data_IF_475372740994
#
_entry.id   IF_475372740994
#
_cell.length_a   1.000
_cell.length_b   1.000
_cell.length_c   1.000
_cell.angle_alpha   90.00
_cell.angle_beta   90.00
_cell.angle_gamma   90.00
#
_symmetry.space_group_name_H-M   'P 1'
#
loop_
_entity.id
_entity.type
_entity.pdbx_description
1 polymer ?
#
# COMPACT_ATOMS: atom_id res chain seq x y z
N UNK A 1 2.39 19.51 -30.79
CA UNK A 1 2.61 19.64 -29.47
C UNK A 1 2.45 18.24 -28.93
N UNK A 2 3.36 17.51 -28.66
CA UNK A 2 3.61 15.65 -28.24
C UNK A 2 3.93 15.29 -27.87
N UNK A 3 5.62 16.08 -27.28
CA UNK A 3 6.61 15.67 -26.86
C UNK A 3 6.80 15.87 -25.47
N UNK A 4 6.54 16.85 -24.91
CA UNK A 4 6.25 17.29 -23.22
C UNK A 4 5.55 15.92 -22.55
N UNK A 5 4.06 15.71 -23.18
CA UNK A 5 3.30 14.83 -22.19
C UNK A 5 3.69 13.70 -22.26
N UNK A 6 4.42 12.73 -23.17
CA UNK A 6 4.64 11.48 -23.11
C UNK A 6 6.32 11.59 -21.76
N UNK A 7 6.87 12.45 -21.78
CA UNK A 7 8.26 12.30 -20.87
C UNK A 7 7.42 12.76 -19.49
N UNK A 8 6.76 13.77 -19.25
CA UNK A 8 6.29 13.44 -18.27
C UNK A 8 5.31 12.48 -17.68
N UNK A 9 4.48 11.89 -18.00
CA UNK A 9 3.92 10.64 -17.86
C UNK A 9 4.77 9.72 -17.58
N UNK A 10 5.62 9.70 -18.42
CA UNK A 10 7.23 8.62 -17.60
C UNK A 10 7.82 8.43 -17.03
N UNK A 11 7.36 9.96 -16.53
CA UNK A 11 8.61 10.20 -14.92
C UNK A 11 7.17 10.15 -13.75
N UNK A 12 6.32 10.71 -14.25
CA UNK A 12 5.14 9.99 -13.02
C UNK A 12 5.30 8.53 -12.70
N UNK A 13 5.33 7.71 -13.58
CA UNK A 13 4.90 6.27 -13.87
C UNK A 13 6.07 5.81 -13.32
N UNK A 14 7.70 6.57 -13.41
CA UNK A 14 8.72 6.18 -12.68
C UNK A 14 8.46 6.32 -11.36
N UNK A 15 8.28 7.69 -10.93
CA UNK A 15 8.00 8.28 -9.51
C UNK A 15 7.27 6.95 -8.77
N UNK A 16 5.89 6.68 -9.13
CA UNK A 16 5.05 5.92 -8.52
C UNK A 16 5.60 4.08 -8.43
N UNK A 17 6.53 4.00 -9.48
CA UNK A 17 6.81 2.37 -9.52
C UNK A 17 8.34 2.51 -8.09
N UNK A 18 8.62 3.65 -7.74
CA UNK A 18 9.72 4.13 -6.85
C UNK A 18 9.06 3.98 -5.64
N UNK A 19 8.18 4.86 -5.25
CA UNK A 19 7.38 4.81 -4.02
C UNK A 19 6.78 3.61 -3.42
N UNK A 20 6.39 2.76 -4.62
CA UNK A 20 6.11 1.80 -4.57
C UNK A 20 7.24 0.60 -3.97
N UNK A 21 7.74 0.38 -4.32
CA UNK A 21 9.11 -0.28 -3.58
C UNK A 21 9.56 0.49 -2.74
N UNK A 22 9.64 1.50 -2.39
CA UNK A 22 10.15 2.14 -1.03
C UNK A 22 9.09 1.90 -0.40
N UNK A 23 7.96 1.48 -0.14
CA UNK A 23 6.36 1.38 0.46
C UNK A 23 7.25 -0.32 0.94
N UNK A 24 7.11 -0.68 -0.09
CA UNK A 24 7.32 -2.88 -0.21
C UNK A 24 8.50 -3.00 1.11
N UNK A 25 9.49 -2.25 0.59
CA UNK A 25 10.73 -2.33 1.72
C UNK A 25 10.89 -1.80 2.84
N UNK A 26 9.82 -1.03 3.29
CA UNK A 26 9.48 -0.55 4.83
C UNK A 26 8.39 -1.58 5.48
N UNK A 27 7.83 -2.58 4.49
CA UNK A 27 6.91 -3.38 5.09
C UNK A 27 5.49 -2.58 4.76
N UNK A 28 5.30 -1.08 4.58
CA UNK A 28 4.07 -0.33 4.42
C UNK A 28 3.24 -0.28 3.01
N UNK A 29 2.36 -1.34 2.86
CA UNK A 29 1.88 -1.34 1.28
C UNK A 29 0.76 0.38 0.86
N UNK A 30 0.79 0.33 -0.44
CA UNK A 30 -0.36 1.29 -0.61
C UNK A 30 -1.70 1.45 -0.33
N UNK A 31 -2.24 2.29 0.15
CA UNK A 31 -3.49 2.78 0.69
C UNK A 31 -4.43 2.48 0.08
N UNK A 32 -4.05 3.36 -1.22
CA UNK A 32 -5.08 4.00 -2.27
C UNK A 32 -5.46 2.24 -3.00
N UNK A 33 -4.27 1.39 -3.63
CA UNK A 33 -4.31 0.29 -4.04
C UNK A 33 -4.85 -0.69 -3.44
N UNK A 34 -4.75 -0.82 -1.94
CA UNK A 34 -6.39 -1.27 -1.08
C UNK A 34 -7.43 -1.03 -0.53
N UNK A 35 -7.76 -0.03 -1.05
CA UNK A 35 -8.87 0.48 -1.17
C UNK A 35 -9.85 0.33 -2.27
N UNK A 36 -8.98 0.19 -3.48
CA UNK A 36 -9.53 0.16 -4.40
C UNK A 36 -9.64 -1.33 -4.40
N UNK A 37 -8.74 -2.08 -3.83
CA UNK A 37 -9.56 -3.83 -3.98
C UNK A 37 -10.40 -4.25 -3.12
N UNK A 38 -10.50 -3.73 -2.21
CA UNK A 38 -11.67 -3.63 -1.33
C UNK A 38 -13.30 -3.30 -1.83
N UNK A 39 -12.74 -1.95 -2.51
CA UNK A 39 -14.19 -1.89 -2.96
C UNK A 39 -14.85 -2.93 -4.33
N UNK A 40 -13.60 -3.33 -5.23
CA UNK A 40 -13.84 -4.26 -6.42
C UNK A 40 -14.19 -5.29 -6.09
N UNK A 41 -13.26 -5.92 -4.91
CA UNK A 41 -13.51 -7.62 -4.96
C UNK A 41 -14.44 -8.01 -3.47
N UNK A 42 -14.89 -7.05 -2.61
CA UNK A 42 -15.17 -6.75 -1.31
C UNK A 42 -16.21 -5.98 -1.31
N UNK A 43 -17.00 -6.00 -2.15
CA UNK A 43 -18.09 -4.64 -2.67
C UNK A 43 -18.78 -4.88 -1.19
N UNK A 44 -19.29 -5.75 -0.52
CA UNK A 44 -20.06 -5.44 0.74
C UNK A 44 -18.86 -5.70 2.04
N UNK A 45 -17.84 -4.99 1.97
CA UNK A 45 -16.81 -4.38 3.04
C UNK A 45 -16.35 -3.63 2.60
N UNK A 46 -16.76 -2.25 4.21
CA UNK A 46 -15.95 -1.41 3.72
C UNK A 46 -14.50 -1.26 3.96
N UNK A 47 -13.61 -0.55 3.19
CA UNK A 47 -12.50 -0.14 3.47
C UNK A 47 -12.05 0.12 4.99
N UNK A 48 -10.80 -0.42 5.64
CA UNK A 48 -10.32 0.00 6.61
C UNK A 48 -9.68 1.83 6.45
N UNK A 49 -10.00 2.49 7.17
CA UNK A 49 -9.31 3.75 7.48
C UNK A 49 -7.75 3.74 7.03
N UNK A 50 -7.08 4.59 6.73
CA UNK A 50 -5.71 4.93 6.57
C UNK A 50 -4.75 4.41 7.82
N UNK A 51 -5.26 5.28 8.60
CA UNK A 51 -4.58 4.76 9.97
C UNK A 51 -4.58 3.23 11.04
N UNK A 52 -5.89 2.45 10.59
CA UNK A 52 -6.46 1.43 10.85
C UNK A 52 -5.06 0.40 9.53
N UNK A 53 -5.27 0.72 8.30
CA UNK A 53 -4.35 0.13 7.74
C UNK A 53 -2.75 -0.32 7.87
N UNK A 54 -2.23 1.32 8.57
CA UNK A 54 -1.01 1.46 8.78
C UNK A 54 -0.56 0.73 10.07
N UNK A 55 -1.89 0.77 11.19
CA UNK A 55 -1.74 -0.45 12.32
C UNK A 55 -1.35 -1.59 12.13
N UNK A 56 -2.76 -2.27 11.32
CA UNK A 56 -2.72 -3.49 10.63
C UNK A 56 -1.02 -4.03 10.12
N UNK A 57 -0.45 -2.96 9.20
CA UNK A 57 0.60 -3.67 8.87
C UNK A 57 1.95 -3.59 9.67
N UNK A 58 2.04 -2.49 10.40
CA UNK A 58 2.90 -2.44 11.87
C UNK A 58 2.53 -3.81 12.72
N UNK A 59 0.90 -4.22 13.00
CA UNK A 59 0.84 -5.25 14.04
C UNK A 59 1.41 -6.54 13.02
N UNK A 60 1.26 -6.53 11.59
CA UNK A 60 1.92 -7.84 10.88
C UNK A 60 3.26 -8.19 10.88
N UNK A 61 3.89 -6.79 10.97
CA UNK A 61 5.39 -6.50 10.97
C UNK A 61 6.11 -7.10 12.03
N UNK A 62 5.55 -6.72 13.36
CA UNK A 62 6.15 -6.20 14.76
C UNK A 62 5.71 -6.95 15.35
N UNK A 63 4.51 -7.71 15.64
CA UNK A 63 3.60 -8.36 16.39
C UNK A 63 2.82 -7.73 17.48
N UNK A 64 3.19 -6.21 17.47
CA UNK A 64 3.06 -5.18 18.82
C UNK A 64 1.22 -5.47 18.29
N UNK A 65 0.21 -5.52 20.04
CA UNK A 65 -0.63 -6.05 20.04
C UNK A 65 -0.98 -7.68 20.14
N UNK A 66 -0.09 -8.50 19.59
CA UNK A 66 -0.27 -10.04 20.45
C UNK A 66 -1.33 -10.92 18.91
N UNK A 67 -1.71 -10.51 17.93
CA UNK A 67 -2.34 -11.26 17.17
C UNK A 67 -1.78 -12.19 16.17
N UNK A 68 -0.86 -11.98 15.72
CA UNK A 68 -0.13 -12.70 14.58
C UNK A 68 1.81 -11.69 14.16
N UNK A 69 2.51 -11.43 14.74
CA UNK A 69 3.89 -11.19 14.86
C UNK A 69 4.67 -12.52 14.53
N UNK A 70 5.51 -12.60 13.80
CA UNK A 70 6.61 -13.77 13.62
C UNK A 70 6.51 -14.46 15.27
N UNK A 71 5.77 -15.54 15.26
CA UNK A 71 5.95 -16.37 16.12
C UNK A 71 7.17 -17.34 15.67
N UNK A 72 8.52 -17.00 15.83
CA UNK A 72 9.66 -18.06 16.00
C UNK A 72 9.26 -19.04 16.87
N UNK A 73 8.94 -19.75 16.99
CA UNK A 73 8.64 -21.40 17.89
C UNK A 73 7.25 -20.98 18.47
#
# INVERSE_FOLDING_TARGET
MGSSQSLMERWKTLQKCVCDGARLMVGQGDYAAYAEHIRRTHPDQRPMSEVEFFRNRENARFGVGNTSGFRCC
#
